data_IF_570837514819
#
_entry.id   IF_570837514819
#
_cell.length_a   1.000
_cell.length_b   1.000
_cell.length_c   1.000
_cell.angle_alpha   90.00
_cell.angle_beta   90.00
_cell.angle_gamma   90.00
#
_symmetry.space_group_name_H-M   'P 1'
#
loop_
_entity.id
_entity.type
_entity.pdbx_description
1 polymer ?
#
# COMPACT_ATOMS: atom_id res chain seq x y z
N UNK A 1 -59.82 -51.88 -0.97
CA UNK A 1 -60.24 -50.32 -0.45
C UNK A 1 -58.76 -50.45 -0.52
N UNK A 2 -57.92 -49.83 -0.58
CA UNK A 2 -56.18 -49.96 -0.58
C UNK A 2 -56.32 -48.17 -0.28
N UNK A 3 -55.90 -47.52 0.82
CA UNK A 3 -55.43 -46.77 1.31
C UNK A 3 -54.08 -46.21 1.16
N UNK A 4 -53.72 -45.32 0.30
CA UNK A 4 -52.69 -44.87 -0.20
C UNK A 4 -52.63 -43.52 0.90
N UNK A 5 -50.73 -44.14 1.69
CA UNK A 5 -50.44 -43.29 2.74
C UNK A 5 -48.99 -42.04 2.08
N UNK A 6 -49.47 -41.03 1.84
CA UNK A 6 -48.52 -40.09 1.50
C UNK A 6 -47.86 -39.71 2.55
N UNK A 7 -46.25 -40.10 2.41
CA UNK A 7 -45.46 -39.55 3.18
C UNK A 7 -45.18 -38.21 3.19
N UNK A 8 -45.05 -37.07 3.91
CA UNK A 8 -44.53 -35.42 3.98
C UNK A 8 -43.41 -35.73 4.35
N UNK A 9 -42.31 -35.60 3.35
CA UNK A 9 -40.56 -35.43 3.46
C UNK A 9 -40.71 -33.57 3.96
N UNK A 10 -40.72 -33.12 5.29
CA UNK A 10 -40.00 -31.84 5.64
C UNK A 10 -38.50 -31.96 5.62
N UNK A 11 -38.32 -31.57 4.44
CA UNK A 11 -37.02 -30.84 4.41
C UNK A 11 -36.25 -29.79 5.43
N UNK A 12 -36.02 -30.12 6.03
CA UNK A 12 -34.76 -28.99 7.24
C UNK A 12 -33.75 -28.25 6.68
N UNK A 13 -34.00 -27.08 6.30
CA UNK A 13 -32.97 -25.77 5.68
C UNK A 13 -31.41 -27.09 6.25
N UNK A 14 -30.36 -26.57 5.44
CA UNK A 14 -28.57 -27.04 6.40
C UNK A 14 -28.85 -26.03 6.91
N UNK A 15 -27.76 -26.46 8.23
CA UNK A 15 -27.33 -25.46 9.22
C UNK A 15 -26.64 -24.64 7.89
N UNK A 16 -27.21 -22.93 8.70
CA UNK A 16 -25.89 -21.75 8.21
C UNK A 16 -24.62 -22.17 8.31
N UNK A 17 -24.11 -22.20 7.59
CA UNK A 17 -22.12 -21.98 8.06
C UNK A 17 -22.03 -20.68 9.23
N UNK A 18 -21.87 -21.16 10.06
CA UNK A 18 -21.39 -19.80 10.90
C UNK A 18 -19.74 -19.26 10.40
N UNK A 19 -19.95 -17.87 9.93
CA UNK A 19 -18.91 -17.61 9.40
C UNK A 19 -17.27 -18.00 10.53
N UNK A 20 -16.79 -18.81 9.91
CA UNK A 20 -15.57 -18.59 10.63
C UNK A 20 -15.02 -17.24 11.17
N UNK A 21 -14.21 -16.93 12.35
CA UNK A 21 -13.79 -15.62 12.60
C UNK A 21 -12.80 -15.65 11.93
N UNK A 22 -12.47 -14.71 11.20
CA UNK A 22 -11.10 -14.16 10.25
C UNK A 22 -10.17 -14.44 11.43
N UNK A 23 -9.41 -15.50 10.77
CA UNK A 23 -7.86 -15.68 11.62
C UNK A 23 -7.12 -14.08 11.96
N UNK A 24 -6.81 -14.53 12.58
CA UNK A 24 -6.21 -12.65 13.51
C UNK A 24 -5.04 -12.28 12.62
N UNK A 25 -4.60 -11.88 11.86
CA UNK A 25 -3.55 -11.30 11.63
C UNK A 25 -2.32 -11.35 11.88
N UNK A 26 -0.97 -12.35 11.35
CA UNK A 26 0.30 -12.31 12.53
C UNK A 26 0.94 -10.89 12.43
N UNK A 27 1.31 -11.48 14.32
CA UNK A 27 1.52 -9.92 15.08
C UNK A 27 3.26 -9.75 14.18
N UNK A 28 3.12 -8.61 13.55
CA UNK A 28 4.55 -7.88 13.17
C UNK A 28 5.80 -7.71 13.64
N UNK A 29 7.03 -8.03 13.28
CA UNK A 29 8.01 -8.56 14.09
C UNK A 29 8.79 -6.78 13.45
N UNK A 30 9.33 -6.76 14.59
CA UNK A 30 10.05 -5.61 14.98
C UNK A 30 11.97 -5.76 15.58
N UNK A 31 12.99 -5.92 15.05
CA UNK A 31 14.24 -5.31 15.34
C UNK A 31 15.07 -4.74 15.46
N UNK A 32 15.38 -3.75 16.64
CA UNK A 32 15.95 -2.62 16.66
C UNK A 32 17.16 -3.24 16.54
N UNK A 33 18.60 -2.84 15.82
CA UNK A 33 20.18 -3.14 15.44
C UNK A 33 20.63 -1.89 16.04
N UNK A 34 21.53 -1.89 17.41
CA UNK A 34 21.74 -0.96 17.46
C UNK A 34 23.32 -0.42 17.93
N UNK A 35 24.47 0.08 17.42
CA UNK A 35 25.70 0.30 17.36
C UNK A 35 25.56 0.70 18.96
N UNK A 36 26.97 -0.37 19.56
CA UNK A 36 27.93 -0.11 20.52
C UNK A 36 29.17 0.02 20.61
N UNK A 37 29.59 0.65 19.42
CA UNK A 37 31.06 0.60 19.26
C UNK A 37 31.42 1.81 19.66
N UNK A 38 33.16 2.21 19.50
CA UNK A 38 33.86 3.04 20.29
C UNK A 38 33.75 4.26 19.94
N UNK A 39 33.38 4.71 18.86
CA UNK A 39 32.76 5.70 18.36
C UNK A 39 31.55 6.49 19.04
N UNK A 40 30.34 5.89 19.43
CA UNK A 40 29.31 6.05 20.76
C UNK A 40 29.47 6.75 21.58
N UNK A 41 30.88 7.13 22.18
CA UNK A 41 31.10 7.95 22.70
C UNK A 41 31.19 9.63 22.72
N UNK A 42 31.10 9.34 21.48
CA UNK A 42 31.37 11.59 21.13
C UNK A 42 30.00 11.83 21.58
N UNK A 43 30.23 12.86 22.24
CA UNK A 43 29.50 13.56 22.31
C UNK A 43 29.19 15.03 22.11
N UNK A 44 28.10 14.46 21.25
CA UNK A 44 27.94 15.62 19.81
C UNK A 44 25.95 15.60 19.45
N UNK A 45 25.75 15.20 20.74
CA UNK A 45 23.94 15.08 20.02
C UNK A 45 23.67 15.62 21.75
N UNK A 46 22.69 16.72 21.52
CA UNK A 46 22.12 17.82 22.57
C UNK A 46 23.46 17.60 23.95
N UNK A 47 24.31 18.14 23.84
CA UNK A 47 25.66 17.90 25.04
C UNK A 47 25.72 16.57 25.46
N UNK A 48 25.11 15.77 25.31
CA UNK A 48 25.52 14.15 25.69
C UNK A 48 26.29 13.20 24.95
N UNK A 49 26.73 11.87 25.22
CA UNK A 49 26.89 11.02 24.14
C UNK A 49 25.87 10.44 23.56
N UNK A 50 25.97 10.08 21.66
CA UNK A 50 25.41 9.29 20.81
C UNK A 50 25.04 8.32 21.29
N UNK A 51 25.56 6.98 22.50
CA UNK A 51 25.12 6.27 23.42
C UNK A 51 24.33 6.59 24.84
N UNK A 52 24.21 7.83 25.07
CA UNK A 52 22.94 8.43 25.98
C UNK A 52 22.02 9.01 25.46
N UNK A 53 21.94 9.29 24.27
CA UNK A 53 20.61 10.20 23.63
C UNK A 53 20.24 8.43 22.74
N UNK A 54 21.05 7.38 22.49
CA UNK A 54 20.23 5.98 21.76
C UNK A 54 19.72 6.08 22.75
N UNK A 55 20.10 5.20 24.37
CA UNK A 55 19.62 4.86 25.34
C UNK A 55 18.23 5.32 25.84
N UNK A 56 17.97 6.57 25.73
CA UNK A 56 17.01 7.71 26.41
C UNK A 56 15.94 7.41 25.26
N UNK A 57 16.36 7.74 23.39
CA UNK A 57 15.71 7.79 22.66
C UNK A 57 14.50 5.91 22.90
N UNK A 58 15.67 4.57 22.82
CA UNK A 58 15.26 3.59 23.42
C UNK A 58 14.22 3.12 24.09
N UNK A 59 14.50 3.60 25.60
CA UNK A 59 13.28 3.77 26.38
C UNK A 59 11.98 4.46 25.99
N UNK A 60 12.31 5.40 25.17
CA UNK A 60 10.83 6.20 24.99
C UNK A 60 10.17 5.00 23.97
N UNK A 61 10.75 4.89 23.08
CA UNK A 61 10.47 3.80 22.35
C UNK A 61 9.44 2.88 22.54
N UNK A 62 10.69 2.07 23.57
CA UNK A 62 10.01 0.66 24.46
C UNK A 62 8.80 1.36 25.34
N UNK A 63 8.74 2.62 26.05
CA UNK A 63 7.17 2.41 26.44
C UNK A 63 5.84 2.93 24.93
N UNK A 64 6.72 2.65 24.08
CA UNK A 64 5.12 3.49 23.15
C UNK A 64 4.72 2.27 22.25
N UNK A 65 5.86 1.53 22.09
CA UNK A 65 5.61 0.14 21.31
C UNK A 65 4.06 -0.38 21.55
N UNK A 66 3.24 -0.72 20.68
CA UNK A 66 2.08 -0.92 20.21
C UNK A 66 1.67 -2.89 21.35
N UNK A 67 0.87 -3.40 21.83
CA UNK A 67 1.01 -4.57 22.18
C UNK A 67 1.06 -5.68 21.69
N UNK A 68 0.83 -5.13 19.92
CA UNK A 68 0.74 -6.30 18.96
C UNK A 68 2.33 -6.39 18.39
N UNK A 69 3.18 -5.89 18.80
CA UNK A 69 4.46 -5.58 17.88
C UNK A 69 5.02 -6.83 18.77
N UNK A 70 5.66 -7.74 18.17
CA UNK A 70 6.87 -8.23 18.47
C UNK A 70 8.27 -8.41 18.23
N UNK A 71 8.81 -7.15 19.36
CA UNK A 71 9.91 -6.83 19.63
C UNK A 71 10.94 -7.39 20.22
N UNK A 72 12.62 -6.98 19.44
CA UNK A 72 13.30 -7.66 19.52
C UNK A 72 14.78 -7.17 19.52
N UNK A 73 15.76 -7.00 20.17
CA UNK A 73 17.02 -6.17 19.93
C UNK A 73 18.43 -6.68 20.22
N UNK A 74 18.79 -6.45 18.83
CA UNK A 74 20.44 -6.75 18.69
C UNK A 74 21.28 -5.87 18.77
N UNK A 75 22.57 -5.75 19.67
CA UNK A 75 23.91 -4.94 19.27
C UNK A 75 24.54 -5.17 18.37
N UNK A 76 25.44 -4.72 18.02
CA UNK A 76 26.80 -4.37 17.33
C UNK A 76 27.86 -4.10 18.26
N UNK A 77 29.18 -4.51 18.09
CA UNK A 77 30.29 -4.32 18.54
C UNK A 77 29.98 -3.66 20.37
N UNK A 78 29.60 -4.53 21.22
CA UNK A 78 29.11 -4.74 22.30
C UNK A 78 29.88 -5.15 23.38
N UNK A 79 30.30 -6.25 22.68
CA UNK A 79 31.27 -7.48 23.91
C UNK A 79 32.56 -7.52 23.80
N UNK A 80 33.11 -6.85 22.49
CA UNK A 80 34.83 -6.88 22.62
C UNK A 80 35.60 -6.10 22.56
N UNK A 81 36.54 -5.11 23.31
CA UNK A 81 36.71 -4.38 23.54
C UNK A 81 38.26 -4.20 22.59
N UNK A 82 39.01 -5.47 22.26
CA UNK A 82 40.14 -5.96 21.49
C UNK A 82 40.47 -5.36 20.75
N UNK A 83 41.49 -5.56 20.05
CA UNK A 83 42.35 -4.65 18.76
C UNK A 83 42.10 -6.16 17.86
N UNK A 84 41.92 -7.43 17.88
CA UNK A 84 41.69 -8.33 16.91
C UNK A 84 40.63 -8.15 16.02
N UNK A 85 40.71 -7.66 15.04
CA UNK A 85 39.42 -7.33 13.54
C UNK A 85 38.98 -8.80 13.56
N UNK A 86 39.34 -9.58 13.57
CA UNK A 86 38.43 -11.70 13.32
C UNK A 86 37.60 -11.45 14.27
N UNK A 87 38.26 -11.52 16.06
CA UNK A 87 36.76 -11.22 16.68
C UNK A 87 35.68 -10.50 16.97
N UNK A 88 36.17 -8.82 16.70
CA UNK A 88 35.97 -7.98 16.93
C UNK A 88 34.56 -8.02 15.48
N UNK A 89 34.71 -8.23 14.61
CA UNK A 89 33.77 -8.36 12.97
C UNK A 89 32.80 -9.83 13.49
N UNK A 90 32.80 -10.42 14.30
CA UNK A 90 32.14 -11.25 14.62
C UNK A 90 31.01 -10.78 16.25
N UNK A 91 31.31 -10.02 16.57
CA UNK A 91 30.85 -9.32 17.82
C UNK A 91 29.24 -8.77 17.74
N UNK A 92 28.45 -9.35 17.43
CA UNK A 92 27.04 -8.78 17.50
C UNK A 92 25.92 -9.88 18.06
N UNK A 93 24.94 -9.77 18.85
CA UNK A 93 24.55 -10.63 19.80
C UNK A 93 23.06 -9.98 19.90
N UNK A 94 22.15 -10.98 20.03
CA UNK A 94 20.84 -10.54 20.44
C UNK A 94 20.48 -10.27 21.81
N UNK A 95 20.29 -8.75 21.97
CA UNK A 95 20.37 -8.26 23.21
C UNK A 95 18.86 -8.23 24.09
N UNK A 96 17.62 -8.80 23.49
CA UNK A 96 16.31 -9.08 24.31
C UNK A 96 15.71 -9.63 22.83
N UNK A 97 15.61 -10.94 22.97
CA UNK A 97 15.13 -11.77 22.07
C UNK A 97 13.30 -11.44 21.15
N UNK A 98 13.34 -11.62 20.04
CA UNK A 98 11.77 -11.28 19.24
C UNK A 98 11.03 -12.11 19.86
N UNK A 99 10.11 -11.14 20.21
CA UNK A 99 8.71 -11.93 20.87
C UNK A 99 7.99 -10.03 21.56
N UNK A 100 6.95 -11.30 22.57
CA UNK A 100 5.97 -10.21 22.95
C UNK A 100 6.93 -8.94 23.82
N UNK A 101 6.67 -7.94 24.04
CA UNK A 101 7.51 -7.34 24.91
C UNK A 101 7.14 -6.94 26.50
N UNK A 102 8.30 -7.52 26.85
CA UNK A 102 8.19 -7.14 28.65
C UNK A 102 9.12 -5.81 28.85
N UNK A 103 8.42 -4.84 28.86
CA UNK A 103 8.99 -3.14 28.76
C UNK A 103 10.43 -3.37 29.63
N UNK A 104 10.12 -3.96 31.02
CA UNK A 104 10.91 -3.88 32.24
C UNK A 104 12.10 -4.34 31.72
N UNK A 105 12.05 -5.48 31.50
CA UNK A 105 13.45 -6.58 30.89
C UNK A 105 14.19 -5.56 29.62
N UNK A 106 13.45 -5.79 28.92
CA UNK A 106 14.12 -4.75 27.49
C UNK A 106 15.24 -3.17 27.62
N UNK A 107 14.11 -2.82 29.08
CA UNK A 107 15.16 -1.10 29.42
C UNK A 107 15.80 -1.82 30.05
N UNK A 108 16.01 -2.73 31.13
CA UNK A 108 17.06 -3.18 31.59
C UNK A 108 18.32 -3.52 30.99
N UNK A 109 17.87 -4.61 29.92
CA UNK A 109 19.04 -4.90 28.99
C UNK A 109 19.71 -3.63 28.70
N UNK A 110 18.97 -2.90 27.94
CA UNK A 110 19.10 -1.59 27.38
C UNK A 110 20.74 -0.31 28.34
N UNK A 111 20.17 -0.58 29.08
CA UNK A 111 20.67 0.20 30.76
C UNK A 111 22.07 -0.75 31.16
N UNK A 112 22.60 -1.92 30.28
CA UNK A 112 23.70 -2.50 30.63
C UNK A 112 24.65 -1.95 29.39
N UNK A 113 24.17 -1.40 28.62
CA UNK A 113 25.11 -1.41 27.14
C UNK A 113 26.21 0.06 27.17
N UNK A 114 27.32 -0.15 26.90
CA UNK A 114 28.30 0.60 26.96
C UNK A 114 29.44 0.40 25.94
N UNK A 115 29.46 2.01 25.08
CA UNK A 115 29.98 1.45 24.29
C UNK A 115 31.30 0.71 24.14
N UNK A 116 32.17 0.29 23.37
CA UNK A 116 33.30 -1.16 23.02
C UNK A 116 33.98 -1.17 22.05
N UNK A 117 33.67 -1.61 21.44
CA UNK A 117 34.01 -2.76 20.29
C UNK A 117 34.22 -1.98 18.67
N UNK A 118 33.99 -2.88 17.34
CA UNK A 118 33.97 -2.40 16.36
C UNK A 118 32.83 -2.57 16.08
N UNK A 119 32.87 -1.98 14.10
CA UNK A 119 30.48 -1.84 13.75
C UNK A 119 30.88 -2.99 12.97
N UNK A 120 30.51 -3.92 13.19
CA UNK A 120 30.01 -5.13 12.38
C UNK A 120 28.41 -5.24 11.45
N UNK A 121 28.67 -3.69 10.87
CA UNK A 121 27.10 -4.00 10.17
C UNK A 121 26.37 -5.42 9.36
N UNK A 122 27.30 -5.57 8.66
CA UNK A 122 27.20 -6.50 8.07
C UNK A 122 26.23 -8.35 8.94
N UNK A 123 27.23 -8.36 9.21
CA UNK A 123 27.63 -9.45 10.51
C UNK A 123 26.24 -9.54 11.04
N UNK A 124 25.79 -7.81 11.87
CA UNK A 124 24.48 -8.02 12.78
C UNK A 124 23.54 -7.67 11.94
N UNK A 125 23.13 -7.14 10.59
CA UNK A 125 22.11 -7.25 9.57
C UNK A 125 21.64 -9.01 9.92
N UNK A 126 22.62 -9.99 9.20
CA UNK A 126 22.31 -11.39 8.57
C UNK A 126 21.87 -12.11 9.93
N UNK A 127 22.40 -11.60 11.56
CA UNK A 127 21.74 -12.13 12.65
C UNK A 127 20.11 -11.74 13.15
N UNK A 128 20.21 -10.46 12.91
CA UNK A 128 18.62 -10.06 12.75
C UNK A 128 17.76 -10.51 11.91
N UNK A 129 18.27 -10.96 10.43
CA UNK A 129 17.33 -11.70 9.75
C UNK A 129 17.01 -12.74 9.78
N UNK A 130 17.77 -13.44 11.10
CA UNK A 130 17.76 -14.81 11.29
C UNK A 130 16.71 -14.61 12.58
N UNK A 131 17.24 -13.90 13.66
CA UNK A 131 16.00 -13.60 14.51
C UNK A 131 14.52 -13.13 14.24
N UNK A 132 14.38 -12.45 12.92
CA UNK A 132 13.29 -12.63 12.90
C UNK A 132 12.40 -13.48 12.08
N UNK A 133 12.97 -14.31 11.30
CA UNK A 133 12.68 -15.67 10.72
C UNK A 133 11.51 -16.15 11.31
N UNK A 134 10.46 -16.79 10.51
CA UNK A 134 9.12 -17.72 10.96
C UNK A 134 7.96 -17.07 10.93
N UNK A 135 6.59 -17.70 9.77
CA UNK A 135 5.61 -16.88 9.86
C UNK A 135 5.25 -16.06 8.64
N UNK A 136 4.21 -15.30 7.93
CA UNK A 136 4.23 -14.68 7.45
C UNK A 136 3.78 -13.12 7.85
N UNK A 137 4.22 -12.77 9.12
CA UNK A 137 4.05 -12.09 9.77
C UNK A 137 5.49 -10.39 8.88
N UNK A 138 4.36 -9.21 8.68
CA UNK A 138 5.61 -7.74 8.18
C UNK A 138 7.37 -7.88 9.30
N UNK A 139 7.97 -7.85 8.81
CA UNK A 139 9.60 -8.01 9.21
C UNK A 139 10.21 -6.64 8.63
N UNK A 140 10.83 -5.68 10.56
CA UNK A 140 11.59 -4.64 9.86
C UNK A 140 12.78 -4.87 10.64
N UNK A 141 13.84 -4.50 10.12
CA UNK A 141 14.61 -4.15 11.22
C UNK A 141 14.77 -2.42 11.34
N UNK A 142 15.68 -2.06 12.07
CA UNK A 142 16.05 -0.24 12.43
C UNK A 142 17.19 -0.74 12.99
N UNK A 143 17.85 -0.40 12.09
CA UNK A 143 19.52 -0.05 12.25
C UNK A 143 19.35 1.65 12.83
N UNK A 144 20.40 1.36 14.21
CA UNK A 144 21.01 2.97 14.66
C UNK A 144 22.55 2.58 14.87
N UNK A 145 23.67 3.26 14.16
CA UNK A 145 24.83 3.68 14.18
C UNK A 145 25.03 5.11 14.34
N UNK A 146 26.33 5.04 14.26
CA UNK A 146 26.98 6.73 13.92
C UNK A 146 28.10 6.58 12.87
N UNK A 147 28.89 4.94 12.61
CA UNK A 147 29.44 4.99 12.06
C UNK A 147 29.58 4.25 10.42
N UNK A 148 30.60 4.31 9.39
CA UNK A 148 30.45 2.73 8.63
C UNK A 148 30.89 1.57 9.69
N UNK A 149 30.77 0.88 8.78
CA UNK A 149 31.32 -0.69 8.94
C UNK A 149 32.65 -0.69 8.49
N UNK A 150 33.00 -1.37 9.92
CA UNK A 150 34.75 -1.29 9.97
C UNK A 150 35.06 -2.91 9.52
N UNK A 151 34.52 -3.82 8.57
CA UNK A 151 34.15 -5.07 9.52
C UNK A 151 34.49 -5.93 7.63
N UNK A 152 34.94 -4.99 6.58
CA UNK A 152 35.14 -5.75 5.52
C UNK A 152 35.89 -7.14 5.53
N UNK A 153 36.03 -8.09 4.71
CA UNK A 153 35.36 -7.82 3.69
C UNK A 153 33.94 -8.00 3.08
N UNK A 154 33.40 -8.12 4.14
CA UNK A 154 31.59 -8.53 4.15
C UNK A 154 30.88 -7.20 3.98
N UNK A 155 30.33 -6.43 2.47
CA UNK A 155 29.91 -4.92 2.21
C UNK A 155 28.21 -5.49 2.98
N UNK A 156 27.85 -4.10 3.86
CA UNK A 156 26.78 -4.48 4.32
C UNK A 156 25.70 -4.10 3.62
N UNK A 157 25.68 -3.26 2.42
CA UNK A 157 24.77 -3.20 1.45
C UNK A 157 24.42 -4.09 0.43
N UNK A 158 25.43 -5.08 0.16
CA UNK A 158 25.46 -6.57 -0.58
C UNK A 158 24.48 -7.46 0.43
N UNK A 159 25.17 -7.60 1.76
CA UNK A 159 24.35 -8.34 2.50
C UNK A 159 22.80 -7.74 2.46
N UNK A 160 22.86 -6.42 2.73
CA UNK A 160 20.91 -6.29 2.58
C UNK A 160 20.35 -6.29 1.18
N UNK A 161 21.18 -6.59 -0.23
CA UNK A 161 20.40 -7.23 -0.54
C UNK A 161 20.44 -8.42 -1.25
N UNK A 162 21.17 -9.57 -0.51
CA UNK A 162 21.40 -10.76 -0.38
C UNK A 162 19.43 -11.06 0.43
N UNK A 163 19.42 -10.58 1.51
CA UNK A 163 18.56 -10.50 2.25
C UNK A 163 16.93 -10.31 1.56
N UNK A 164 17.79 -9.26 0.74
CA UNK A 164 15.97 -8.72 0.03
C UNK A 164 15.64 -10.07 -0.92
N UNK A 165 17.05 -10.87 -1.53
CA UNK A 165 16.60 -11.52 -2.69
C UNK A 165 16.18 -12.70 -2.34
N UNK A 166 15.99 -13.08 -0.56
CA UNK A 166 15.55 -14.27 0.05
C UNK A 166 14.10 -14.00 -0.52
N UNK A 167 13.37 -13.22 -0.66
CA UNK A 167 11.83 -12.90 -0.67
C UNK A 167 11.08 -13.22 0.63
N UNK A 168 11.97 -13.11 1.36
CA UNK A 168 11.46 -12.42 2.88
C UNK A 168 10.93 -10.95 3.10
N UNK A 169 9.82 -10.61 3.38
CA UNK A 169 9.14 -9.45 3.38
C UNK A 169 9.86 -8.79 4.73
N UNK A 170 10.77 -8.28 4.47
CA UNK A 170 11.62 -7.80 5.51
C UNK A 170 12.21 -6.38 4.69
N UNK A 171 12.05 -5.09 5.68
CA UNK A 171 12.39 -4.14 5.28
C UNK A 171 13.47 -3.71 6.49
N UNK A 172 14.85 -2.88 6.13
CA UNK A 172 15.67 -2.42 6.64
C UNK A 172 15.57 -0.90 6.62
N UNK A 173 15.13 -0.10 8.08
CA UNK A 173 15.49 0.91 7.86
C UNK A 173 16.77 1.51 8.46
N UNK A 174 17.63 2.62 8.15
CA UNK A 174 18.73 2.95 9.16
C UNK A 174 18.61 4.42 9.53
N UNK A 175 19.04 4.55 10.24
CA UNK A 175 19.17 5.64 11.34
C UNK A 175 20.80 6.40 11.87
N UNK A 176 21.04 7.33 10.78
CA UNK A 176 22.38 7.70 11.05
C UNK A 176 22.60 8.92 12.40
N UNK A 177 23.65 8.86 13.08
CA UNK A 177 24.02 9.75 14.23
C UNK A 177 25.04 10.77 13.62
N UNK A 178 24.15 11.47 13.46
CA UNK A 178 25.68 12.56 12.86
C UNK A 178 26.59 11.85 12.01
N UNK A 179 26.19 11.47 10.86
CA UNK A 179 26.72 10.71 9.88
C UNK A 179 28.00 11.52 9.18
N UNK A 180 29.10 11.49 8.57
CA UNK A 180 29.91 11.61 7.60
C UNK A 180 28.78 11.16 6.03
N UNK A 181 29.27 11.50 5.27
CA UNK A 181 29.54 11.51 3.78
C UNK A 181 29.28 10.23 3.23
N UNK A 182 30.38 9.38 3.73
CA UNK A 182 30.38 8.04 3.99
C UNK A 182 30.11 6.97 4.11
N UNK A 183 29.61 7.01 5.58
CA UNK A 183 28.54 6.59 6.36
C UNK A 183 26.89 6.77 5.96
N UNK A 184 26.84 8.07 5.50
CA UNK A 184 25.41 8.38 4.98
C UNK A 184 25.27 7.66 3.47
N UNK A 185 26.19 7.67 2.91
CA UNK A 185 26.01 7.23 1.19
C UNK A 185 26.13 5.11 1.92
N UNK A 186 26.56 4.94 2.65
CA UNK A 186 26.11 3.08 2.97
C UNK A 186 25.05 3.20 3.36
N UNK A 187 24.70 4.06 4.49
CA UNK A 187 23.33 3.46 5.31
C UNK A 187 22.14 3.73 4.17
N UNK A 188 22.31 4.75 3.61
CA UNK A 188 20.78 4.69 2.46
C UNK A 188 21.20 3.59 1.61
N UNK A 189 22.09 3.02 0.93
CA UNK A 189 22.54 1.60 -0.06
C UNK A 189 21.49 0.48 0.59
N UNK A 190 21.84 0.28 1.84
CA UNK A 190 21.36 -0.83 3.30
C UNK A 190 20.27 -0.54 2.78
N UNK A 191 19.49 1.07 3.46
CA UNK A 191 17.67 0.75 3.18
C UNK A 191 17.13 0.59 2.08
N UNK A 192 17.51 1.71 0.83
CA UNK A 192 17.32 1.61 -0.63
C UNK A 192 16.90 -0.20 -1.15
N UNK A 193 18.06 -0.97 -0.93
CA UNK A 193 18.36 -2.46 -1.26
C UNK A 193 17.11 -3.28 -1.03
N UNK A 194 16.33 -2.52 0.61
CA UNK A 194 15.35 -3.48 1.08
C UNK A 194 13.96 -2.68 0.61
N UNK A 195 13.68 -1.27 0.11
CA UNK A 195 12.60 -0.48 -0.35
C UNK A 195 12.14 0.41 1.36
N UNK A 196 13.64 -0.10 2.63
CA UNK A 196 13.07 0.55 3.42
C UNK A 196 13.78 2.51 3.12
N UNK A 197 14.11 2.80 4.79
CA UNK A 197 14.38 4.87 4.53
C UNK A 197 15.68 5.21 5.66
N UNK A 198 16.62 5.71 4.94
CA UNK A 198 17.74 6.51 5.09
C UNK A 198 17.02 7.71 6.04
N UNK A 199 17.34 7.81 7.22
CA UNK A 199 17.53 9.21 7.95
C UNK A 199 18.40 9.71 9.01
N UNK A 200 19.09 11.05 8.27
CA UNK A 200 20.20 11.18 9.51
C UNK A 200 19.22 12.29 10.78
N UNK A 201 20.23 11.78 11.79
CA UNK A 201 19.40 12.20 13.14
C UNK A 201 20.56 13.51 13.92
N UNK A 202 20.27 14.62 14.22
CA UNK A 202 21.47 15.17 14.91
C UNK A 202 20.62 15.49 16.45
N UNK A 203 19.56 14.83 16.56
CA UNK A 203 19.14 15.39 18.42
C UNK A 203 17.75 14.11 18.94
N UNK A 204 18.23 14.23 20.14
CA UNK A 204 17.53 13.06 20.66
C UNK A 204 16.05 13.09 20.42
N UNK A 205 15.21 13.52 20.78
CA UNK A 205 14.11 13.99 20.58
C UNK A 205 13.81 13.72 18.52
N UNK A 206 14.32 13.62 17.68
CA UNK A 206 14.14 13.09 16.30
C UNK A 206 14.34 11.95 16.31
N UNK A 207 15.19 11.00 17.13
CA UNK A 207 15.29 9.93 17.23
C UNK A 207 14.50 9.02 17.92
N UNK A 208 14.36 9.43 18.78
CA UNK A 208 12.75 8.80 19.24
C UNK A 208 11.66 8.81 18.58
N UNK A 209 11.03 10.05 18.20
CA UNK A 209 9.80 9.97 17.24
C UNK A 209 10.39 9.43 15.60
N UNK A 210 11.80 9.51 15.11
CA UNK A 210 11.66 8.41 14.12
C UNK A 210 11.67 6.97 14.61
N UNK A 211 12.32 6.39 15.39
CA UNK A 211 11.89 4.81 15.85
C UNK A 211 10.73 4.54 15.96
N UNK A 212 10.02 5.69 17.11
CA UNK A 212 8.72 5.25 17.28
C UNK A 212 7.71 4.84 15.79
N UNK A 213 8.16 6.26 14.82
CA UNK A 213 7.27 6.16 13.62
C UNK A 213 7.48 4.65 12.98
N UNK A 214 8.45 4.25 12.45
CA UNK A 214 9.26 2.84 12.02
C UNK A 214 8.76 1.61 12.69
N UNK A 215 8.75 1.80 13.97
CA UNK A 215 7.69 0.71 14.74
C UNK A 215 6.62 0.67 14.40
N UNK A 216 5.56 1.78 14.18
CA UNK A 216 4.38 2.16 14.07
C UNK A 216 3.78 1.47 12.51
N UNK A 217 4.83 1.82 11.57
CA UNK A 217 4.97 1.35 10.21
C UNK A 217 4.98 0.00 10.63
N UNK A 218 5.50 -0.74 11.08
CA UNK A 218 5.70 -2.33 11.32
C UNK A 218 3.87 -2.92 12.10
N UNK A 219 3.36 -2.23 12.66
CA UNK A 219 2.25 -2.45 13.07
C UNK A 219 1.20 -2.01 12.04
N UNK A 220 1.32 -1.97 10.92
CA UNK A 220 0.13 -1.42 9.81
C UNK A 220 0.48 -2.91 9.55
N UNK A 221 -0.79 -3.50 8.87
CA UNK A 221 -0.45 -4.66 8.14
C UNK A 221 -0.41 -4.61 6.84
N UNK A 222 0.78 -5.23 6.44
CA UNK A 222 1.32 -5.38 4.97
C UNK A 222 0.04 -6.08 4.85
N UNK A 223 -0.67 -5.40 3.72
CA UNK A 223 -1.90 -6.41 3.02
C UNK A 223 -1.44 -6.77 1.73
N UNK A 224 -1.25 -8.08 1.97
CA UNK A 224 -0.33 -8.82 0.28
C UNK A 224 -1.24 -9.02 -0.43
N UNK A 225 -1.24 -8.00 -1.61
CA UNK A 225 -2.35 -8.44 -2.86
C UNK A 225 -2.58 -9.76 -3.15
N UNK A 226 -4.11 -10.54 -3.16
CA UNK A 226 -4.45 -11.43 -3.34
C UNK A 226 -3.91 -11.77 -5.27
N UNK A 227 -3.74 -12.55 -5.53
CA UNK A 227 -3.06 -13.21 -6.82
C UNK A 227 -4.24 -13.75 -7.17
N UNK A 228 -4.82 -12.50 -8.14
CA UNK A 228 -6.51 -13.19 -8.94
C UNK A 228 -5.92 -12.95 -10.44
N UNK A 229 -6.33 -13.90 -11.33
CA UNK A 229 -6.41 -13.78 -12.84
C UNK A 229 -7.91 -13.18 -13.33
N UNK A 230 -7.73 -12.20 -13.80
CA UNK A 230 -9.14 -11.85 -14.79
C UNK A 230 -8.97 -12.17 -15.69
N UNK A 231 -10.46 -12.15 -16.08
CA UNK A 231 -10.75 -12.90 -17.93
C UNK A 231 -10.78 -12.25 -18.74
N UNK A 232 -10.90 -12.74 -19.56
CA UNK A 232 -11.42 -11.57 -21.22
C UNK A 232 -12.57 -11.22 -21.67
N UNK A 233 -13.56 -11.51 -20.55
CA UNK A 233 -15.03 -10.84 -20.48
C UNK A 233 -15.75 -11.16 -19.39
N UNK A 234 -16.22 -10.11 -18.89
CA UNK A 234 -17.08 -10.19 -17.17
C UNK A 234 -17.63 -11.40 -16.68
N UNK A 235 -18.69 -12.31 -18.12
CA UNK A 235 -19.65 -13.20 -17.80
C UNK A 235 -18.29 -14.19 -17.38
N UNK A 236 -17.17 -14.33 -17.66
CA UNK A 236 -15.94 -15.51 -16.57
C UNK A 236 -15.13 -15.07 -15.88
N UNK A 237 -15.44 -13.26 -15.39
CA UNK A 237 -14.51 -12.95 -14.60
C UNK A 237 -14.64 -13.16 -13.51
N UNK A 238 -13.52 -13.27 -12.08
CA UNK A 238 -13.84 -13.58 -10.97
C UNK A 238 -14.59 -12.74 -10.09
N UNK A 239 -15.22 -13.35 -9.10
CA UNK A 239 -15.93 -12.46 -8.23
C UNK A 239 -14.66 -11.72 -7.18
N UNK A 240 -14.76 -10.44 -7.10
CA UNK A 240 -13.80 -9.55 -6.10
C UNK A 240 -14.30 -9.14 -4.48
N UNK A 241 -14.56 -9.45 -3.32
CA UNK A 241 -14.71 -8.59 -2.52
C UNK A 241 -13.78 -7.41 -2.59
N UNK A 242 -14.07 -6.66 -1.37
CA UNK A 242 -13.37 -5.43 -0.83
C UNK A 242 -11.77 -6.10 -0.37
N UNK A 243 -11.01 -5.64 -0.79
CA UNK A 243 -9.53 -5.98 -0.83
C UNK A 243 -8.65 -5.27 -1.78
N UNK A 244 -7.29 -5.69 -1.79
CA UNK A 244 -6.39 -5.68 -2.52
C UNK A 244 -5.97 -6.99 -3.81
N UNK A 245 -5.56 -6.50 -4.45
CA UNK A 245 -5.48 -7.84 -5.64
C UNK A 245 -4.25 -7.58 -7.05
N UNK A 246 -3.69 -8.47 -7.09
CA UNK A 246 -2.83 -8.41 -8.02
C UNK A 246 -2.84 -9.32 -9.32
N UNK A 247 -2.66 -8.77 -10.03
CA UNK A 247 -2.86 -9.63 -11.60
C UNK A 247 -1.62 -9.37 -12.66
N UNK A 248 -1.16 -9.87 -13.83
CA UNK A 248 -0.70 -9.94 -14.98
C UNK A 248 -1.41 -9.69 -16.28
N UNK A 249 -1.66 -8.26 -16.79
CA UNK A 249 -1.80 -7.88 -17.76
C UNK A 249 -1.05 -7.92 -18.94
N UNK A 250 -1.23 -8.63 -20.08
CA UNK A 250 -0.97 -8.97 -21.52
C UNK A 250 -0.76 -7.00 -22.49
N UNK A 251 -0.04 -6.80 -23.01
CA UNK A 251 0.53 -5.70 -23.56
C UNK A 251 -1.11 -5.47 -25.11
N UNK A 252 -2.16 -4.48 -24.49
CA UNK A 252 -2.77 -4.31 -25.70
C UNK A 252 -4.40 -5.51 -25.13
N UNK A 253 -4.26 -5.81 -23.58
CA UNK A 253 -5.03 -6.34 -23.28
C UNK A 253 -6.37 -5.52 -22.66
N UNK A 254 -7.39 -6.39 -22.09
CA UNK A 254 -8.29 -6.02 -21.35
C UNK A 254 -8.98 -7.23 -20.44
N UNK A 255 -8.20 -6.88 -18.88
CA UNK A 255 -8.74 -7.83 -17.76
C UNK A 255 -10.45 -7.53 -17.70
N UNK A 256 -11.25 -8.19 -16.75
CA UNK A 256 -12.21 -7.92 -16.59
C UNK A 256 -12.10 -8.59 -14.73
N UNK A 257 -13.25 -8.18 -13.81
CA UNK A 257 -13.22 -8.62 -13.01
C UNK A 257 -15.10 -8.36 -12.56
N UNK A 258 -15.54 -9.07 -11.42
CA UNK A 258 -16.57 -9.00 -10.61
C UNK A 258 -16.98 -8.26 -9.51
N UNK A 259 -17.64 -6.94 -8.96
CA UNK A 259 -17.66 -6.79 -7.85
C UNK A 259 -19.00 -6.80 -7.68
N UNK A 260 -20.72 -7.34 -6.38
CA UNK A 260 -21.17 -7.43 -5.70
C UNK A 260 -21.66 -6.15 -5.01
N UNK A 261 -22.60 -5.12 -5.64
CA UNK A 261 -22.83 -3.48 -4.59
C UNK A 261 -24.49 -3.26 -4.53
N UNK A 262 -24.40 -3.25 -3.57
CA UNK A 262 -25.93 -3.27 -2.86
C UNK A 262 -26.21 -1.67 -2.97
N UNK A 263 -28.10 -1.57 -3.47
CA UNK A 263 -28.25 0.03 -2.87
C UNK A 263 -27.82 0.51 -1.35
N UNK A 264 -27.66 1.88 -1.77
CA UNK A 264 -27.16 2.39 -0.56
C UNK A 264 -25.59 2.17 -0.22
N UNK A 265 -24.53 1.73 -1.24
CA UNK A 265 -23.72 1.39 -1.26
C UNK A 265 -22.69 2.23 -2.47
N UNK A 266 -21.51 2.45 -2.28
CA UNK A 266 -20.58 2.95 -3.32
C UNK A 266 -19.26 2.00 -3.24
N UNK A 267 -19.03 1.94 -4.57
CA UNK A 267 -17.82 1.09 -5.19
C UNK A 267 -16.85 2.07 -5.64
N UNK A 268 -15.97 1.97 -4.35
CA UNK A 268 -14.46 2.44 -4.94
C UNK A 268 -13.80 1.65 -5.53
N UNK A 269 -12.66 2.01 -7.00
CA UNK A 269 -11.68 0.96 -7.65
C UNK A 269 -10.85 1.72 -8.02
N UNK A 270 -9.79 1.62 -7.62
CA UNK A 270 -8.04 2.02 -8.33
C UNK A 270 -7.12 0.68 -8.72
N UNK A 271 -6.93 0.72 -10.15
CA UNK A 271 -5.83 0.34 -10.94
C UNK A 271 -4.33 0.58 -10.62
N UNK A 272 -3.68 0.03 -10.27
CA UNK A 272 -2.01 0.62 -10.27
C UNK A 272 -1.23 -0.30 -11.61
N UNK A 273 -0.44 -0.02 -12.61
CA UNK A 273 0.15 -0.43 -13.50
C UNK A 273 1.58 -0.60 -13.32
N UNK A 274 2.63 -1.29 -12.86
CA UNK A 274 4.09 -0.41 -12.83
C UNK A 274 4.83 -1.36 -14.24
N UNK A 275 5.79 -0.66 -14.75
CA UNK A 275 6.34 -0.90 -16.22
C UNK A 275 7.59 -1.71 -15.75
N UNK A 276 7.71 -2.89 -15.35
CA UNK A 276 8.88 -3.60 -15.13
C UNK A 276 9.93 -3.91 -15.92
N UNK A 277 9.58 -3.42 -17.31
CA UNK A 277 10.02 -3.18 -18.06
C UNK A 277 10.54 -2.24 -19.23
N UNK A 278 11.42 -1.91 -20.29
CA UNK A 278 10.77 -0.76 -20.89
C UNK A 278 9.80 -0.70 -22.08
N UNK A 279 9.02 -0.05 -21.82
CA UNK A 279 7.94 0.38 -22.80
C UNK A 279 8.06 1.72 -23.77
N UNK A 280 7.26 1.30 -24.60
CA UNK A 280 7.22 3.20 -25.55
C UNK A 280 6.83 4.32 -25.11
N UNK A 281 6.31 5.44 -24.55
CA UNK A 281 6.28 6.07 -24.21
C UNK A 281 4.57 7.29 -24.71
N UNK A 282 3.90 5.97 -25.47
CA UNK A 282 2.94 6.39 -26.09
C UNK A 282 1.80 5.15 -25.73
N UNK A 283 1.09 5.21 -24.01
CA UNK A 283 0.40 4.45 -23.32
C UNK A 283 -0.54 5.03 -22.31
N UNK A 284 -1.34 4.00 -22.29
CA UNK A 284 -2.65 4.35 -20.78
C UNK A 284 -3.33 3.53 -20.24
N UNK A 285 -3.48 3.54 -19.33
CA UNK A 285 -4.59 2.36 -18.59
C UNK A 285 -5.74 3.45 -18.47
N UNK A 286 -6.93 2.57 -18.25
CA UNK A 286 -7.68 2.99 -18.29
C UNK A 286 -8.82 1.75 -17.57
N UNK A 287 -9.10 2.55 -16.00
CA UNK A 287 -10.59 1.60 -15.62
C UNK A 287 -11.64 1.85 -15.47
N UNK A 288 -12.78 0.83 -15.86
CA UNK A 288 -14.17 1.19 -16.11
C UNK A 288 -14.75 0.26 -15.52
N UNK A 289 -16.06 0.77 -15.01
CA UNK A 289 -16.97 -0.08 -14.29
C UNK A 289 -18.20 0.13 -15.39
N UNK A 290 -19.20 -1.74 -15.84
CA UNK A 290 -19.96 -1.32 -16.32
C UNK A 290 -21.07 -2.56 -16.18
N UNK A 291 -22.11 -2.65 -16.72
CA UNK A 291 -23.23 -3.43 -16.08
C UNK A 291 -22.47 -4.84 -16.69
N UNK A 292 -23.28 -5.77 -16.24
CA UNK A 292 -23.28 -7.48 -16.82
C UNK A 292 -23.65 -7.71 -18.18
N UNK A 293 -24.40 -6.48 -19.23
CA UNK A 293 -25.10 -6.21 -20.24
C UNK A 293 -23.55 -5.30 -21.11
N UNK A 294 -22.37 -5.06 -20.75
CA UNK A 294 -21.39 -4.53 -21.33
C UNK A 294 -21.96 -2.70 -21.47
N UNK A 295 -23.31 -2.24 -20.55
CA UNK A 295 -23.28 -0.88 -20.75
C UNK A 295 -22.13 -0.01 -19.35
N UNK A 296 -21.59 0.83 -19.88
CA UNK A 296 -20.82 2.24 -19.20
C UNK A 296 -21.52 2.88 -18.28
N UNK A 297 -21.11 2.23 -16.87
CA UNK A 297 -21.52 3.12 -15.86
C UNK A 297 -20.95 4.25 -15.35
N UNK A 298 -19.49 4.16 -15.01
CA UNK A 298 -18.44 5.33 -15.05
C UNK A 298 -17.44 4.62 -15.04
N UNK A 299 -16.22 5.42 -15.98
CA UNK A 299 -15.16 5.82 -16.16
C UNK A 299 -14.03 6.52 -15.40
N UNK A 300 -13.06 5.87 -14.97
CA UNK A 300 -11.57 6.68 -14.47
C UNK A 300 -11.25 7.59 -15.50
N UNK A 301 -10.35 8.52 -14.91
CA UNK A 301 -9.62 9.26 -16.27
C UNK A 301 -8.74 8.00 -16.65
N UNK A 302 -8.49 8.44 -18.09
CA UNK A 302 -7.08 7.67 -18.61
C UNK A 302 -5.76 8.35 -18.33
N UNK A 303 -4.68 7.22 -17.72
CA UNK A 303 -3.76 8.02 -16.87
C UNK A 303 -2.58 7.12 -17.60
N UNK A 304 -1.99 8.03 -17.93
CA UNK A 304 -0.38 7.79 -18.80
C UNK A 304 0.18 8.75 -19.78
N UNK A 305 1.46 9.53 -19.53
CA UNK A 305 2.27 10.19 -20.15
C UNK A 305 3.74 9.86 -20.87
N UNK A 306 3.55 8.96 -20.54
CA UNK A 306 5.32 8.22 -20.73
C UNK A 306 6.07 8.69 -19.43
N UNK A 307 6.05 8.94 -18.52
CA UNK A 307 6.72 10.18 -17.46
C UNK A 307 7.46 9.10 -16.21
N UNK A 308 6.23 7.86 -16.16
CA UNK A 308 6.45 7.85 -14.40
C UNK A 308 6.75 6.28 -14.99
N UNK A 309 7.07 5.39 -13.78
CA UNK A 309 7.38 4.05 -14.26
C UNK A 309 5.94 3.25 -13.54
N UNK A 310 4.93 3.69 -12.66
CA UNK A 310 4.04 3.34 -12.11
C UNK A 310 2.85 4.44 -12.90
N UNK A 311 1.75 3.63 -13.36
CA UNK A 311 0.35 4.25 -13.76
C UNK A 311 -0.82 4.17 -12.99
N UNK A 312 -1.57 5.28 -12.51
CA UNK A 312 -2.78 4.60 -11.68
C UNK A 312 -3.86 5.55 -12.23
N UNK A 313 -5.16 4.76 -11.68
CA UNK A 313 -6.28 5.56 -12.37
C UNK A 313 -7.39 4.86 -11.27
N UNK A 314 -8.63 5.63 -10.87
CA UNK A 314 -9.64 5.13 -10.27
C UNK A 314 -11.06 5.69 -10.71
N UNK A 315 -12.18 5.13 -10.25
CA UNK A 315 -13.40 5.18 -10.16
C UNK A 315 -14.24 4.93 -9.03
N UNK A 316 -15.41 6.15 -9.09
CA UNK A 316 -16.23 5.90 -7.70
C UNK A 316 -17.54 5.48 -8.43
N UNK A 317 -18.53 4.98 -7.97
CA UNK A 317 -19.77 4.14 -8.61
C UNK A 317 -20.67 4.42 -7.15
N UNK A 318 -20.88 5.50 -6.56
CA UNK A 318 -21.99 5.61 -5.95
C UNK A 318 -23.32 4.74 -6.10
N UNK A 319 -24.24 4.10 -5.35
CA UNK A 319 -25.29 3.14 -5.93
C UNK A 319 -26.57 3.71 -4.52
N UNK A 320 -27.18 4.78 -5.90
CA UNK A 320 -28.12 5.09 -4.30
C UNK A 320 -29.68 4.23 -3.99
N UNK A 321 -30.40 4.02 -2.86
CA UNK A 321 -31.40 4.01 -2.43
C UNK A 321 -32.47 3.55 -3.85
N UNK A 322 -33.37 2.79 -3.70
CA UNK A 322 -34.54 3.40 -4.40
C UNK A 322 -35.52 3.92 -3.55
N UNK A 323 -36.13 4.82 -3.90
CA UNK A 323 -37.28 5.43 -3.47
C UNK A 323 -38.09 5.12 -2.76
N UNK A 324 -38.31 3.65 -2.70
CA UNK A 324 -39.32 3.21 -3.15
C UNK A 324 -39.12 1.51 -1.82
N UNK A 325 -38.76 1.07 -1.07
CA UNK A 325 -38.95 -0.05 -0.63
C UNK A 325 -39.62 -0.48 0.27
N UNK A 326 -40.72 -1.07 -0.28
CA UNK A 326 -42.05 -1.64 0.54
C UNK A 326 -40.97 -3.10 1.75
N UNK A 327 -40.10 -2.83 2.44
CA UNK A 327 -39.67 -4.06 3.16
C UNK A 327 -38.64 -5.05 2.47
N UNK A 328 -38.40 -5.00 1.00
CA UNK A 328 -38.11 -6.10 0.54
C UNK A 328 -36.74 -5.48 0.01
N UNK A 329 -35.77 -6.75 0.88
CA UNK A 329 -33.99 -6.19 0.75
C UNK A 329 -33.80 -5.54 -0.89
N UNK A 330 -33.15 -4.99 -1.33
CA UNK A 330 -32.88 -4.91 -2.53
C UNK A 330 -31.85 -6.23 -2.78
N UNK A 331 -32.15 -6.81 -3.91
CA UNK A 331 -30.77 -7.49 -4.57
C UNK A 331 -29.50 -6.37 -5.01
N UNK A 332 -28.50 -7.12 -4.39
CA UNK A 332 -27.28 -6.40 -5.37
C UNK A 332 -26.57 -6.35 -6.87
N UNK A 333 -26.46 -5.70 -7.43
CA UNK A 333 -25.93 -5.61 -8.85
C UNK A 333 -24.97 -6.05 -8.88
N UNK A 334 -24.59 -6.44 -9.86
CA UNK A 334 -23.20 -7.13 -9.95
C UNK A 334 -22.47 -6.03 -11.28
N UNK A 335 -21.33 -5.70 -10.65
CA UNK A 335 -20.55 -4.20 -12.08
C UNK A 335 -19.41 -5.29 -12.37
N UNK A 336 -19.21 -4.60 -13.36
CA UNK A 336 -17.92 -5.68 -14.01
C UNK A 336 -17.16 -4.21 -13.95
N UNK A 337 -15.60 -4.45 -13.34
CA UNK A 337 -14.17 -3.66 -13.64
C UNK A 337 -13.95 -4.01 -14.81
N UNK A 338 -13.08 -3.26 -15.82
CA UNK A 338 -12.70 -3.77 -16.80
C UNK A 338 -11.33 -2.72 -16.75
N UNK A 339 -10.19 -3.45 -16.34
CA UNK A 339 -8.89 -2.92 -16.96
C UNK A 339 -8.09 -3.13 -18.24
N UNK A 340 -8.02 -1.72 -18.79
CA UNK A 340 -7.53 -1.66 -19.94
C UNK A 340 -6.29 -0.78 -20.51
N UNK A 341 -5.17 -1.50 -21.15
CA UNK A 341 -3.63 -0.69 -21.38
C UNK A 341 -3.77 -0.35 -22.80
N UNK A 342 -3.22 0.19 -23.40
CA UNK A 342 -2.55 0.78 -24.43
C UNK A 342 -1.04 0.13 -24.67
N UNK A 343 -0.52 -0.42 -23.75
CA UNK A 343 1.20 -0.80 -23.69
C UNK A 343 1.83 -1.23 -25.26
N UNK A 344 2.92 -0.55 -25.50
CA UNK A 344 3.68 -1.08 -26.79
C UNK A 344 4.98 -1.21 -26.05
N UNK A 345 5.81 -1.83 -26.45
CA UNK A 345 7.25 -2.00 -26.40
C UNK A 345 8.40 -2.73 -27.64
N UNK A 346 9.21 -1.56 -27.73
CA UNK A 346 10.48 -2.23 -28.74
C UNK A 346 10.59 -3.67 -29.26
N UNK A 347 10.97 -3.95 -30.27
CA UNK A 347 10.74 -5.14 -30.54
C UNK A 347 11.94 -6.37 -30.27
N UNK A 348 12.80 -5.45 -29.16
CA UNK A 348 14.21 -6.50 -28.36
C UNK A 348 13.38 -6.40 -27.24
N UNK A 349 12.17 -6.04 -26.39
CA UNK A 349 12.18 -6.58 -25.61
C UNK A 349 10.71 -7.24 -25.14
N UNK A 350 10.82 -8.48 -24.25
CA UNK A 350 9.89 -9.60 -24.10
C UNK A 350 8.42 -8.96 -23.34
N UNK A 351 7.58 -9.15 -24.10
CA UNK A 351 6.42 -8.77 -23.86
C UNK A 351 5.66 -9.58 -22.40
N UNK A 352 6.08 -10.87 -22.81
CA UNK A 352 5.51 -11.96 -21.28
C UNK A 352 6.54 -11.98 -20.25
N UNK A 353 6.36 -12.35 -19.48
CA UNK A 353 4.81 -12.19 -18.98
C UNK A 353 4.12 -10.63 -19.28
N UNK A 354 2.86 -10.91 -18.93
CA UNK A 354 2.22 -9.38 -18.67
C UNK A 354 2.82 -8.37 -17.68
N UNK A 355 2.22 -6.91 -17.72
CA UNK A 355 2.86 -5.98 -16.77
C UNK A 355 2.12 -6.28 -15.62
N UNK A 356 2.90 -6.17 -14.39
CA UNK A 356 2.28 -5.86 -13.09
C UNK A 356 0.91 -5.03 -12.63
N UNK A 357 0.20 -5.93 -12.24
CA UNK A 357 -1.38 -4.50 -12.21
C UNK A 357 -1.42 -5.01 -10.58
N UNK A 358 -2.00 -4.26 -9.49
CA UNK A 358 -2.31 -3.78 -8.59
C UNK A 358 -4.01 -3.24 -9.09
N UNK A 359 -5.03 -4.35 -8.03
CA UNK A 359 -6.68 -3.59 -8.02
C UNK A 359 -6.90 -3.24 -6.74
N UNK A 360 -7.07 -2.02 -6.48
CA UNK A 360 -8.28 -2.13 -4.82
C UNK A 360 -9.30 -2.21 -5.24
N UNK A 361 -10.40 -2.83 -4.46
CA UNK A 361 -11.38 -2.91 -4.34
C UNK A 361 -12.28 -2.50 -3.11
N UNK A 362 -12.60 -1.04 -2.92
CA UNK A 362 -13.40 -0.75 -1.72
C UNK A 362 -14.48 -0.86 -2.44
N UNK A 363 -15.63 -1.28 -0.92
CA UNK A 363 -17.49 -1.10 -0.95
C UNK A 363 -17.78 -0.70 0.02
N UNK A 364 -17.84 0.60 0.50
CA UNK A 364 -18.49 1.15 1.85
C UNK A 364 -19.51 1.76 1.43
N UNK A 365 -20.31 2.42 2.54
CA UNK A 365 -22.02 3.26 2.44
C UNK A 365 -21.64 4.45 1.72
N UNK A 366 -22.87 4.42 0.81
CA UNK A 366 -22.96 5.43 0.13
C UNK A 366 -23.41 6.75 0.35
N UNK A 367 -22.81 8.40 0.49
CA UNK A 367 -23.63 9.31 1.14
C UNK A 367 -24.57 9.90 0.82
N UNK A 368 -25.15 10.09 2.31
CA UNK A 368 -26.79 10.46 2.12
C UNK A 368 -27.21 10.95 0.97
N UNK A 369 -26.58 11.68 0.24
CA UNK A 369 -26.99 12.40 -0.59
C UNK A 369 -26.31 12.21 -2.28
N UNK A 370 -25.72 10.63 -2.13
CA UNK A 370 -25.65 9.97 -3.49
C UNK A 370 -26.57 9.93 -4.53
N UNK A 371 -26.07 10.89 -5.44
CA UNK A 371 -26.75 11.02 -6.88
C UNK A 371 -26.22 10.15 -8.02
N UNK A 372 -27.00 9.47 -8.52
CA UNK A 372 -26.74 8.40 -9.51
C UNK A 372 -26.88 9.34 -10.77
N UNK A 373 -25.77 10.58 -10.36
CA UNK A 373 -25.77 11.29 -11.76
C UNK A 373 -24.90 11.01 -13.09
N UNK A 374 -24.14 9.87 -12.69
CA UNK A 374 -23.06 9.39 -13.90
C UNK A 374 -23.89 8.46 -14.65
N UNK A 375 -24.83 7.64 -13.83
CA UNK A 375 -25.30 7.01 -14.69
C UNK A 375 -26.43 6.52 -15.49
N UNK A 376 -27.39 7.51 -15.82
CA UNK A 376 -28.62 8.30 -16.29
C UNK A 376 -29.00 9.23 -16.23
N UNK A 377 -28.16 10.13 -16.84
CA UNK A 377 -28.74 10.80 -18.05
C UNK A 377 -28.60 12.76 -17.30
N UNK A 378 -28.73 13.62 -17.58
CA UNK A 378 -28.16 14.87 -17.51
C UNK A 378 -28.69 15.54 -16.04
N UNK A 379 -29.28 14.67 -15.15
CA UNK A 379 -29.49 15.06 -13.69
C UNK A 379 -30.47 16.76 -14.09
N UNK A 380 -29.82 17.56 -13.22
CA UNK A 380 -30.16 19.26 -13.26
C UNK A 380 -29.83 19.34 -14.77
N UNK A 381 -29.00 18.86 -15.63
CA UNK A 381 -28.90 19.30 -16.80
C UNK A 381 -29.93 19.46 -17.97
N UNK A 382 -30.91 19.19 -17.83
CA UNK A 382 -32.26 18.86 -18.32
C UNK A 382 -33.13 20.11 -17.99
N UNK A 383 -32.74 21.00 -17.18
CA UNK A 383 -33.26 22.56 -16.77
C UNK A 383 -32.21 23.37 -17.08
N UNK A 384 -31.16 23.17 -17.89
CA UNK A 384 -30.32 23.98 -18.71
C UNK A 384 -30.39 23.30 -20.56
N UNK A 385 -30.77 22.03 -20.48
CA UNK A 385 -31.08 22.36 -21.96
C UNK A 385 -32.78 23.17 -22.07
N UNK A 386 -33.47 23.08 -21.30
CA UNK A 386 -34.62 23.75 -21.66
C UNK A 386 -34.63 25.39 -21.32
N UNK A 387 -33.61 25.52 -20.87
CA UNK A 387 -33.33 26.93 -20.72
C UNK A 387 -32.37 27.35 -21.89
N UNK A 388 -32.04 26.41 -22.45
CA UNK A 388 -30.87 26.60 -23.50
C UNK A 388 -31.81 26.77 -24.89
N UNK A 389 -32.77 25.77 -24.89
CA UNK A 389 -34.15 25.95 -26.22
C UNK A 389 -34.82 26.91 -25.77
N UNK A 390 -35.17 27.66 -24.53
CA UNK A 390 -36.53 28.68 -24.54
C UNK A 390 -35.65 29.79 -24.79
N UNK A 391 -34.07 29.84 -24.32
CA UNK A 391 -33.09 31.38 -24.94
C UNK A 391 -32.93 31.28 -26.40
N UNK A 392 -33.04 29.93 -27.35
CA UNK A 392 -33.19 29.62 -28.58
C UNK A 392 -33.83 30.30 -29.33
N UNK A 393 -35.29 30.08 -28.87
CA UNK A 393 -36.59 30.46 -29.07
C UNK A 393 -37.34 31.66 -28.65
N UNK A 394 -36.85 32.69 -27.90
CA UNK A 394 -36.78 33.76 -27.54
C UNK A 394 -35.94 34.75 -28.47
N UNK A 395 -34.41 34.27 -28.60
CA UNK A 395 -33.58 34.77 -29.73
C UNK A 395 -34.27 35.10 -31.05
N UNK A 396 -34.45 33.51 -31.35
CA UNK A 396 -35.31 33.59 -32.68
C UNK A 396 -36.52 34.45 -33.00
N UNK A 397 -36.94 34.64 -31.89
CA UNK A 397 -38.42 35.43 -32.13
C UNK A 397 -38.03 36.62 -32.20
N UNK A 398 -37.13 37.36 -31.29
CA UNK A 398 -36.75 38.44 -31.50
C UNK A 398 -36.12 39.05 -32.86
N UNK A 399 -35.37 38.27 -33.44
CA UNK A 399 -34.66 38.67 -34.82
C UNK A 399 -35.71 37.88 -35.64
N UNK A 400 -36.33 37.53 -35.71
CA UNK A 400 -37.67 37.19 -36.70
C UNK A 400 -38.79 39.11 -36.88
N UNK A 401 -39.18 39.07 -35.51
CA UNK A 401 -39.48 40.28 -35.39
C UNK A 401 -39.14 41.51 -35.99
N UNK A 402 -37.44 42.01 -35.76
CA UNK A 402 -36.43 42.71 -36.08
C UNK A 402 -36.52 43.14 -37.40
N UNK A 403 -36.43 41.77 -37.74
CA UNK A 403 -36.13 41.22 -39.39
C UNK A 403 -37.07 42.12 -40.46
N UNK A 404 -38.41 41.42 -39.50
CA UNK A 404 -39.62 42.46 -40.17
C UNK A 404 -39.63 44.02 -40.65
N UNK A 405 -38.96 44.86 -39.31
CA UNK A 405 -39.11 46.04 -39.48
C UNK A 405 -38.07 46.29 -40.43
N UNK A 406 -36.96 45.42 -40.88
CA UNK A 406 -35.82 46.02 -41.23
C UNK A 406 -36.29 46.03 -43.22
N UNK A 407 -37.38 45.33 -43.47
CA UNK A 407 -37.62 44.73 -44.56
C UNK A 407 -38.86 45.94 -45.17
N UNK A 408 -39.67 45.96 -44.07
CA UNK A 408 -40.37 47.40 -44.21
C UNK A 408 -40.21 48.53 -44.49
N UNK A 409 -38.57 49.05 -43.70
CA UNK A 409 -38.02 50.55 -44.05
C UNK A 409 -37.58 50.60 -45.54
N UNK A 410 -37.16 49.40 -46.42
CA UNK A 410 -36.38 49.16 -47.45
C UNK A 410 -37.79 49.08 -48.60
N UNK A 411 -38.48 49.16 -48.69
CA UNK A 411 -39.50 49.24 -49.57
C UNK A 411 -40.20 50.23 -49.70
N UNK A 412 -39.98 51.82 -49.08
CA UNK A 412 -40.79 53.00 -48.97
C UNK A 412 -39.63 54.41 -49.87
N UNK A 413 -38.89 53.52 -50.40
CA UNK A 413 -38.33 54.84 -51.74
C UNK A 413 -37.61 54.01 -53.69
#
# INVERSE_FOLDING_TARGET
MCGLLAALAVALPPPAAADEPAAKPPSPKVELVLDVSGSMRARDIDGQTRMSAAKQAFNEVLDAVPGEVELGIRTLGANYPGKDRKVGCKDTKQLYPVGPLDRTEAKTAVATLAPTGWTPIGPALLGAAEDLKGGDATRRIVLITDGEDTCAPLDPCEVARDIAAKGIHLVIDTLGLVPDAKTRSQLTCIAEATGGTYTSVQHTDELSGRVSQLVDRAAEPVITPVATEGAAECAKAPQLKAGFYSDREKFGEHRWYRVDVLPGQELRASVSVAADRAVNNDYGVLLRAVTVHGREIVRGSEAGDGRTDVISTGLRYPKAEPADSDGVKPASETVCLQVSNSFSAPASVKTEPGMPVELTVDVVDAPDEAADVAAFGLGRGWWLLAVLVLTGLVAGLLWGWISRWRIAVWRTN
#
